data_IF_608759738661
#
_entry.id   IF_608759738661
#
_cell.length_a   1.000
_cell.length_b   1.000
_cell.length_c   1.000
_cell.angle_alpha   90.00
_cell.angle_beta   90.00
_cell.angle_gamma   90.00
#
_symmetry.space_group_name_H-M   'P 1'
#
loop_
_entity.id
_entity.type
_entity.pdbx_description
1 polymer ?
#
# COMPACT_ATOMS: atom_id res chain seq x y z
N UNK A 1 -35.60 -23.56 62.98
CA UNK A 1 -34.26 -24.13 62.15
C UNK A 1 -34.89 -23.80 60.82
N UNK A 2 -35.97 -23.02 60.32
CA UNK A 2 -36.50 -22.14 59.24
C UNK A 2 -35.58 -21.04 59.04
N UNK A 3 -35.75 -20.31 60.02
CA UNK A 3 -35.37 -18.67 59.92
C UNK A 3 -33.36 -18.92 59.57
N UNK A 4 -32.69 -19.47 60.32
CA UNK A 4 -31.36 -19.41 59.89
C UNK A 4 -31.45 -20.07 58.23
N UNK A 5 -32.06 -20.81 57.33
CA UNK A 5 -31.56 -21.06 56.41
C UNK A 5 -31.78 -20.05 55.27
N UNK A 6 -33.00 -19.36 55.36
CA UNK A 6 -33.19 -18.17 55.37
C UNK A 6 -31.97 -16.98 55.03
N UNK A 7 -31.37 -16.26 56.45
CA UNK A 7 -30.67 -15.98 56.16
C UNK A 7 -29.10 -16.43 55.76
N UNK A 8 -29.11 -17.56 55.46
CA UNK A 8 -27.49 -18.43 55.07
C UNK A 8 -28.08 -17.90 53.37
N UNK A 9 -28.93 -18.21 52.41
CA UNK A 9 -29.33 -18.09 51.27
C UNK A 9 -29.40 -16.37 51.11
N UNK A 10 -29.69 -15.30 51.74
CA UNK A 10 -29.85 -14.52 51.21
C UNK A 10 -28.28 -13.45 51.31
N UNK A 11 -27.48 -14.10 52.47
CA UNK A 11 -26.05 -13.34 52.32
C UNK A 11 -24.78 -14.52 51.46
N UNK A 12 -25.68 -15.47 50.85
CA UNK A 12 -24.34 -16.51 49.18
C UNK A 12 -25.43 -15.61 48.41
N UNK A 13 -26.69 -14.86 48.34
CA UNK A 13 -27.33 -14.38 46.86
C UNK A 13 -26.52 -12.46 47.52
N UNK A 14 -26.17 -12.23 48.23
CA UNK A 14 -25.45 -10.97 48.39
C UNK A 14 -24.02 -10.94 47.41
N UNK A 15 -23.36 -12.19 47.46
CA UNK A 15 -22.36 -12.14 47.24
C UNK A 15 -21.66 -12.74 45.77
N UNK A 16 -22.64 -12.84 44.82
CA UNK A 16 -23.06 -13.52 43.54
C UNK A 16 -23.01 -11.85 42.99
N UNK A 17 -23.14 -10.71 42.97
CA UNK A 17 -23.43 -9.49 42.58
C UNK A 17 -22.24 -8.20 42.41
N UNK A 18 -20.71 -8.55 42.53
CA UNK A 18 -19.59 -7.84 42.66
C UNK A 18 -18.61 -8.20 41.61
N UNK A 19 -18.48 -9.19 41.04
CA UNK A 19 -17.23 -9.03 40.00
C UNK A 19 -17.93 -8.23 38.51
N UNK A 20 -18.22 -7.04 38.24
CA UNK A 20 -18.03 -6.56 37.47
C UNK A 20 -16.88 -5.97 37.08
N UNK A 21 -16.26 -6.46 36.29
CA UNK A 21 -14.59 -6.60 36.23
C UNK A 21 -14.61 -5.05 34.85
N UNK A 22 -13.40 -4.74 35.18
CA UNK A 22 -13.30 -3.64 34.30
C UNK A 22 -13.14 -3.83 32.86
N UNK A 23 -14.27 -3.57 32.09
CA UNK A 23 -14.77 -3.74 30.75
C UNK A 23 -14.43 -2.34 29.81
N UNK A 24 -13.91 -2.26 28.79
CA UNK A 24 -14.02 -1.37 27.80
C UNK A 24 -14.40 -1.75 26.53
N UNK A 25 -15.27 -0.80 25.80
CA UNK A 25 -15.64 -0.97 24.37
C UNK A 25 -14.32 0.11 23.77
N UNK A 26 -14.34 -0.26 21.95
CA UNK A 26 -13.08 0.28 21.09
C UNK A 26 -13.91 0.50 20.06
N UNK A 27 -14.31 1.76 19.70
CA UNK A 27 -14.73 2.27 18.52
C UNK A 27 -13.75 2.98 17.63
N UNK A 28 -14.15 3.06 16.63
CA UNK A 28 -13.78 4.15 15.55
C UNK A 28 -14.44 5.47 15.43
N UNK A 29 -13.80 6.42 15.47
CA UNK A 29 -13.65 8.30 15.81
C UNK A 29 -14.65 8.42 14.62
N UNK A 30 -14.36 7.65 13.06
CA UNK A 30 -15.13 8.58 12.22
C UNK A 30 -16.27 7.70 11.31
N UNK A 31 -16.55 6.69 11.61
CA UNK A 31 -17.61 5.24 11.52
C UNK A 31 -18.21 5.00 12.92
N UNK A 32 -17.96 5.54 13.88
CA UNK A 32 -19.17 4.94 15.24
C UNK A 32 -19.16 3.39 15.47
N UNK A 33 -18.26 2.83 14.66
CA UNK A 33 -18.62 1.44 14.58
C UNK A 33 -17.35 0.54 15.70
N UNK A 34 -17.86 -0.38 16.33
CA UNK A 34 -17.55 -1.41 17.15
C UNK A 34 -15.89 -1.79 16.51
N UNK A 35 -15.10 -1.83 16.93
CA UNK A 35 -13.58 -2.36 16.31
C UNK A 35 -13.35 -3.48 17.24
N UNK A 36 -13.31 -4.64 16.70
CA UNK A 36 -12.77 -6.12 16.85
C UNK A 36 -11.60 -6.49 16.24
N UNK A 37 -10.76 -7.21 17.67
CA UNK A 37 -9.35 -7.53 16.78
C UNK A 37 -8.28 -6.55 17.52
N UNK A 38 -8.76 -5.26 18.25
CA UNK A 38 -8.04 -4.54 18.56
C UNK A 38 -7.37 -5.27 19.68
N UNK A 39 -5.68 -5.06 19.59
CA UNK A 39 -4.53 -5.75 20.33
C UNK A 39 -4.28 -4.83 22.17
N UNK A 40 -4.88 -5.20 22.83
CA UNK A 40 -4.45 -4.55 23.92
C UNK A 40 -3.46 -5.26 25.00
N UNK A 41 -2.47 -4.33 25.27
CA UNK A 41 -0.72 -4.56 25.79
C UNK A 41 -0.59 -3.78 26.58
N UNK A 42 0.35 -4.05 27.73
CA UNK A 42 0.71 -3.26 28.32
C UNK A 42 2.50 -2.96 28.14
N UNK A 43 3.24 -2.09 28.51
CA UNK A 43 4.21 -1.28 28.23
C UNK A 43 5.32 -2.80 28.19
N UNK A 44 5.14 -3.45 28.65
CA UNK A 44 5.84 -4.95 29.19
C UNK A 44 5.96 -5.82 28.20
N UNK A 45 4.55 -6.02 27.80
CA UNK A 45 3.79 -6.96 26.95
C UNK A 45 3.85 -8.35 28.06
N UNK A 46 3.25 -8.27 29.46
CA UNK A 46 3.32 -9.21 30.15
C UNK A 46 1.96 -10.19 29.88
N UNK A 47 0.96 -9.23 29.73
CA UNK A 47 -0.27 -9.17 29.55
C UNK A 47 -0.75 -9.30 27.87
N UNK A 48 -1.90 -9.44 27.57
CA UNK A 48 -2.42 -9.43 26.15
C UNK A 48 -3.77 -9.82 26.06
N UNK A 49 -4.51 -8.78 25.76
CA UNK A 49 -5.94 -8.96 25.57
C UNK A 49 -6.15 -8.51 24.51
N UNK A 50 -7.54 -8.95 23.51
CA UNK A 50 -7.85 -8.45 22.61
C UNK A 50 -9.61 -8.34 22.13
N UNK A 51 -10.18 -7.46 21.67
CA UNK A 51 -11.38 -6.88 21.14
C UNK A 51 -12.20 -8.44 20.76
N UNK A 52 -12.92 -8.44 21.60
CA UNK A 52 -14.34 -9.80 20.35
C UNK A 52 -15.00 -8.56 19.37
N UNK A 53 -15.84 -9.76 18.87
CA UNK A 53 -16.69 -9.02 18.04
C UNK A 53 -17.72 -7.78 17.94
N UNK A 54 -17.69 -7.58 19.45
CA UNK A 54 -19.01 -6.52 20.10
C UNK A 54 -17.70 -5.16 20.27
N UNK A 55 -16.58 -5.82 20.06
CA UNK A 55 -15.53 -4.43 20.54
C UNK A 55 -15.29 -3.99 21.87
N UNK A 56 -16.08 -5.16 22.92
CA UNK A 56 -15.34 -5.03 24.22
C UNK A 56 -14.14 -6.16 24.53
N UNK A 57 -13.68 -5.22 25.42
CA UNK A 57 -12.32 -6.53 26.05
C UNK A 57 -12.46 -6.30 27.62
N UNK A 58 -11.77 -7.09 28.16
CA UNK A 58 -11.84 -6.69 29.65
C UNK A 58 -9.87 -6.55 30.01
N UNK A 59 -9.88 -5.33 31.20
CA UNK A 59 -9.09 -4.94 31.69
C UNK A 59 -8.35 -5.38 32.88
N UNK A 60 -8.72 -6.85 33.05
CA UNK A 60 -9.04 -7.17 34.90
C UNK A 60 -7.51 -7.72 35.12
N UNK A 61 -6.95 -8.28 34.12
CA UNK A 61 -5.73 -9.08 33.81
C UNK A 61 -4.26 -8.03 33.87
N UNK A 62 -4.74 -6.71 34.12
CA UNK A 62 -3.54 -5.70 34.33
C UNK A 62 -2.99 -5.21 35.31
N UNK A 63 -2.36 -4.75 35.49
CA UNK A 63 -2.05 -4.14 36.46
C UNK A 63 -2.67 -2.60 36.90
N UNK A 64 -3.22 -1.76 37.98
CA UNK A 64 -3.67 -0.57 37.62
C UNK A 64 -3.60 0.59 37.08
N UNK A 65 -1.51 0.92 37.78
CA UNK A 65 -0.76 1.80 37.11
C UNK A 65 -0.24 1.68 35.79
N UNK A 66 -0.56 0.43 35.02
CA UNK A 66 -0.36 -0.46 33.87
C UNK A 66 -0.53 0.91 32.46
N UNK A 67 0.47 1.10 31.83
CA UNK A 67 0.31 1.62 30.94
C UNK A 67 -0.44 0.70 29.29
N UNK A 68 -1.37 0.91 29.01
CA UNK A 68 -2.03 0.12 28.13
C UNK A 68 -2.00 0.92 27.13
N UNK A 69 -1.63 0.19 25.49
CA UNK A 69 -1.40 0.36 24.33
C UNK A 69 -2.72 -0.58 23.44
N UNK A 70 -3.17 0.48 23.41
CA UNK A 70 -4.53 -0.15 22.24
C UNK A 70 -3.78 0.12 20.57
N UNK A 71 -3.50 -1.01 19.93
CA UNK A 71 -3.17 -1.31 18.55
C UNK A 71 -4.24 -2.40 17.54
N UNK A 72 -4.39 -1.51 16.23
CA UNK A 72 -5.42 -2.18 15.70
C UNK A 72 -4.42 -2.28 14.11
N UNK A 73 -4.60 -3.31 12.93
CA UNK A 73 -4.12 -2.62 12.24
C UNK A 73 -4.52 -1.40 11.27
N UNK A 74 -3.91 -0.35 10.52
CA UNK A 74 -4.90 0.74 10.05
C UNK A 74 -5.54 1.80 10.95
N UNK A 75 -5.25 1.86 12.13
CA UNK A 75 -5.52 2.80 12.81
C UNK A 75 -4.37 3.55 14.31
N UNK A 76 -4.26 4.57 14.56
CA UNK A 76 -3.07 4.84 15.35
C UNK A 76 -3.19 4.50 16.54
N UNK A 77 -1.88 3.74 16.96
CA UNK A 77 -1.80 3.35 18.46
C UNK A 77 -1.83 4.06 19.72
N UNK A 78 -2.80 4.13 20.30
CA UNK A 78 -3.24 4.67 21.74
C UNK A 78 -2.66 4.08 22.58
N UNK A 79 -1.92 5.18 23.42
CA UNK A 79 -1.60 5.05 25.01
C UNK A 79 -1.98 5.01 25.74
N UNK A 80 -2.85 4.40 27.28
CA UNK A 80 -4.05 4.99 28.31
C UNK A 80 -3.22 4.51 29.61
N UNK A 81 -3.29 5.37 30.33
CA UNK A 81 -2.97 4.22 32.11
C UNK A 81 -4.20 3.97 32.39
N UNK A 82 -4.10 2.78 32.73
CA UNK A 82 -5.46 1.82 33.46
C UNK A 82 -6.33 2.82 34.44
N UNK A 83 -5.99 3.09 35.01
CA UNK A 83 -6.14 4.54 36.41
C UNK A 83 -7.03 5.35 36.24
N UNK A 84 -6.91 5.85 34.79
CA UNK A 84 -7.56 6.57 33.97
C UNK A 84 -8.80 6.26 33.27
N UNK A 85 -8.90 5.13 32.93
CA UNK A 85 -10.07 4.42 32.09
C UNK A 85 -11.15 4.20 32.96
N UNK A 86 -12.31 4.48 32.60
CA UNK A 86 -13.59 3.85 33.83
C UNK A 86 -14.34 2.86 33.14
N UNK A 87 -14.63 2.08 33.79
CA UNK A 87 -15.37 0.71 33.80
C UNK A 87 -16.27 1.47 32.59
N UNK A 88 -16.63 0.57 31.39
CA UNK A 88 -17.53 0.69 30.51
C UNK A 88 -17.20 1.69 29.22
N UNK A 89 -15.86 2.31 29.94
CA UNK A 89 -15.42 3.59 28.75
C UNK A 89 -15.18 3.50 27.29
N UNK A 90 -16.09 4.21 26.44
CA UNK A 90 -15.46 4.39 24.86
C UNK A 90 -13.94 4.43 24.71
N UNK A 91 -12.60 3.59 24.23
CA UNK A 91 -11.85 3.99 23.38
C UNK A 91 -12.32 4.46 22.25
N UNK A 92 -11.88 5.83 21.68
CA UNK A 92 -11.95 6.39 20.15
C UNK A 92 -10.66 5.43 19.50
N UNK A 93 -10.45 5.16 18.60
CA UNK A 93 -9.57 4.87 17.70
C UNK A 93 -9.48 5.89 17.06
N UNK A 94 -8.11 6.13 16.23
CA UNK A 94 -8.42 7.25 15.00
C UNK A 94 -7.83 6.07 13.38
N UNK A 95 -8.30 6.20 12.50
CA UNK A 95 -7.91 5.61 11.59
C UNK A 95 -6.10 6.44 11.10
N UNK A 96 -5.80 5.57 10.59
CA UNK A 96 -3.83 6.27 10.38
C UNK A 96 -4.25 6.08 9.06
N UNK A 97 -4.97 7.50 8.67
CA UNK A 97 -4.79 7.48 7.00
C UNK A 97 -3.53 8.15 6.88
N UNK A 98 -2.59 7.87 7.75
CA UNK A 98 -0.93 7.99 7.18
C UNK A 98 -0.72 6.93 5.76
N UNK A 99 -0.68 7.22 4.78
CA UNK A 99 -0.08 6.92 3.47
C UNK A 99 0.98 5.85 3.90
N UNK A 100 1.10 4.55 3.87
CA UNK A 100 2.02 4.11 3.19
C UNK A 100 3.16 4.77 2.90
N UNK A 101 4.20 6.35 3.20
CA UNK A 101 4.67 6.58 2.32
C UNK A 101 5.60 5.99 1.28
N UNK A 102 5.10 6.27 -0.05
CA UNK A 102 5.07 5.98 -1.13
C UNK A 102 6.64 5.52 -1.31
N UNK A 103 7.56 4.69 -1.26
CA UNK A 103 8.64 3.98 -1.49
C UNK A 103 9.08 4.28 -2.86
N UNK A 104 10.22 4.84 -3.09
CA UNK A 104 10.86 5.75 -4.57
C UNK A 104 11.94 4.46 -4.49
N UNK A 105 12.65 3.58 -5.53
CA UNK A 105 13.26 3.01 -5.59
C UNK A 105 14.30 3.53 -6.38
N UNK A 106 14.15 4.20 -7.19
CA UNK A 106 15.08 4.56 -8.39
C UNK A 106 16.03 5.82 -8.64
N UNK A 107 15.81 6.62 -7.05
CA UNK A 107 16.71 7.74 -6.90
C UNK A 107 17.63 7.34 -6.46
N UNK A 108 17.97 6.48 -5.87
CA UNK A 108 19.37 6.31 -4.99
C UNK A 108 19.97 4.88 -5.09
N UNK A 109 19.51 3.74 -6.54
CA UNK A 109 19.31 2.64 -5.84
C UNK A 109 19.30 1.93 -4.70
N UNK A 110 18.71 2.78 -3.38
CA UNK A 110 18.23 2.53 -2.50
C UNK A 110 17.14 2.54 -1.98
N UNK A 111 15.93 1.77 -1.18
CA UNK A 111 14.64 2.43 -0.96
C UNK A 111 14.58 3.29 -0.05
N UNK A 112 14.41 4.71 -0.82
CA UNK A 112 13.73 5.61 0.17
C UNK A 112 12.54 6.05 -0.24
N UNK A 113 12.13 6.65 1.39
CA UNK A 113 10.66 7.68 1.45
C UNK A 113 10.73 8.53 0.26
N UNK A 114 9.74 8.71 -0.28
CA UNK A 114 9.85 10.15 -1.71
C UNK A 114 9.49 11.30 -0.52
N UNK A 115 9.51 11.60 0.20
CA UNK A 115 9.87 12.64 1.43
C UNK A 115 10.78 13.13 1.83
N UNK A 116 11.83 12.48 1.43
CA UNK A 116 13.65 12.56 1.72
C UNK A 116 14.08 13.04 0.84
N UNK A 117 13.83 13.04 -1.07
CA UNK A 117 14.10 13.22 -1.92
C UNK A 117 14.17 14.32 -2.37
N UNK A 118 15.76 15.23 -2.86
CA UNK A 118 15.30 16.37 -2.82
C UNK A 118 14.92 16.60 -4.82
N UNK A 119 14.56 15.22 -5.12
CA UNK A 119 14.20 15.23 -6.46
C UNK A 119 12.90 15.34 -6.71
N UNK A 120 12.06 15.73 -7.52
CA UNK A 120 10.76 15.59 -7.78
C UNK A 120 10.37 13.87 -8.30
N UNK A 121 9.57 12.96 -7.61
CA UNK A 121 9.31 12.27 -8.35
C UNK A 121 8.24 11.64 -8.30
N UNK A 122 7.67 11.30 -9.40
CA UNK A 122 5.86 11.42 -9.35
C UNK A 122 6.03 9.33 -10.10
N UNK A 123 5.18 8.50 -8.73
CA UNK A 123 4.85 7.32 -8.84
C UNK A 123 3.47 6.97 -9.73
N UNK A 124 3.62 5.83 -10.45
CA UNK A 124 2.47 5.46 -10.85
C UNK A 124 2.21 4.00 -10.53
N UNK A 125 1.51 3.94 -9.69
CA UNK A 125 1.27 1.96 -9.06
C UNK A 125 0.37 1.29 -9.80
N UNK A 126 0.59 0.00 -9.53
CA UNK A 126 -0.42 -0.57 -10.37
C UNK A 126 -2.04 -0.45 -9.96
N UNK A 127 -2.41 0.08 -9.20
CA UNK A 127 -3.60 -0.02 -9.44
C UNK A 127 -4.11 0.99 -10.12
N UNK A 128 -3.44 2.70 -10.27
CA UNK A 128 -3.48 3.69 -11.34
C UNK A 128 -3.35 3.28 -12.57
N UNK A 129 -2.42 1.97 -12.76
CA UNK A 129 -2.55 1.97 -14.33
C UNK A 129 -3.75 0.84 -14.98
N UNK A 130 -4.03 0.26 -13.32
CA UNK A 130 -5.29 -0.45 -13.96
C UNK A 130 -6.73 0.10 -14.32
N UNK A 131 -6.70 1.58 -13.42
CA UNK A 131 -7.71 2.20 -13.50
C UNK A 131 -7.57 2.94 -14.59
N UNK A 132 -6.86 3.66 -14.92
CA UNK A 132 -6.16 4.18 -16.14
C UNK A 132 -6.66 3.42 -17.59
N UNK A 133 -6.17 2.23 -17.38
CA UNK A 133 -6.10 1.28 -18.77
C UNK A 133 -6.16 1.46 -19.54
N UNK A 134 -4.35 2.25 -19.35
CA UNK A 134 -3.81 2.57 -20.73
C UNK A 134 -3.95 1.28 -21.99
N UNK A 135 -3.66 2.17 -23.44
CA UNK A 135 -3.42 1.42 -24.38
C UNK A 135 -2.05 0.90 -25.12
N UNK A 136 -1.60 2.12 -24.15
CA UNK A 136 0.19 2.12 -24.76
C UNK A 136 0.78 3.14 -23.26
N UNK A 137 2.34 2.32 -22.84
CA UNK A 137 3.02 3.35 -22.04
C UNK A 137 2.86 4.77 -22.50
N UNK A 138 2.95 5.76 -23.59
CA UNK A 138 3.11 6.43 -24.04
C UNK A 138 1.42 7.30 -23.45
N UNK A 139 0.68 6.48 -23.40
CA UNK A 139 -0.75 7.43 -22.94
C UNK A 139 -0.69 7.22 -21.34
N UNK A 140 0.06 6.35 -20.83
CA UNK A 140 0.01 5.88 -19.46
C UNK A 140 0.83 7.24 -18.89
N UNK A 141 2.10 7.12 -19.60
CA UNK A 141 3.23 9.11 -19.25
C UNK A 141 2.57 10.07 -19.40
N UNK A 142 1.23 10.40 -20.24
CA UNK A 142 0.87 11.39 -20.32
C UNK A 142 0.17 12.02 -19.17
N UNK A 143 -0.57 11.09 -18.28
CA UNK A 143 -1.14 11.21 -17.32
C UNK A 143 -0.41 11.64 -15.74
N UNK A 144 1.14 11.70 -15.78
CA UNK A 144 2.03 12.04 -14.94
C UNK A 144 2.17 13.66 -15.19
N UNK A 145 1.75 14.63 -14.50
CA UNK A 145 1.74 15.87 -14.21
C UNK A 145 3.62 16.55 -14.71
N UNK A 146 3.62 17.19 -15.56
CA UNK A 146 4.98 17.83 -15.93
C UNK A 146 5.24 16.74 -17.46
N UNK A 147 4.91 15.66 -18.00
CA UNK A 147 5.05 15.05 -19.00
C UNK A 147 4.75 15.25 -19.73
N UNK A 148 4.82 15.32 -20.48
CA UNK A 148 4.07 15.39 -22.13
C UNK A 148 4.74 14.61 -23.28
N UNK A 149 4.21 13.76 -24.20
CA UNK A 149 4.35 12.50 -24.87
C UNK A 149 4.07 13.09 -26.13
N UNK A 150 5.35 13.33 -26.93
CA UNK A 150 4.84 13.54 -28.61
C UNK A 150 5.05 11.91 -29.45
N UNK A 151 3.34 12.22 -29.79
CA UNK A 151 3.40 11.20 -30.74
C UNK A 151 2.93 11.86 -31.96
N UNK A 152 3.45 11.07 -33.05
CA UNK A 152 2.93 11.72 -34.46
C UNK A 152 2.36 10.58 -35.16
N UNK A 153 2.14 9.16 -34.46
CA UNK A 153 1.78 8.28 -35.14
C UNK A 153 0.93 7.38 -33.88
N UNK A 154 0.48 6.15 -33.93
CA UNK A 154 -0.03 5.07 -33.02
C UNK A 154 1.37 4.56 -31.95
N UNK A 155 2.08 4.15 -33.50
CA UNK A 155 3.45 3.81 -33.58
C UNK A 155 4.44 4.16 -32.96
N UNK A 156 4.35 5.51 -31.76
CA UNK A 156 5.57 6.08 -31.21
C UNK A 156 5.19 6.69 -31.01
N UNK A 157 5.99 6.94 -29.23
CA UNK A 157 5.48 8.31 -28.15
C UNK A 157 7.01 8.40 -27.43
N UNK A 158 7.39 9.66 -27.89
CA UNK A 158 8.33 10.05 -27.43
C UNK A 158 8.35 11.26 -26.26
N UNK A 159 8.62 10.67 -24.72
CA UNK A 159 8.37 11.22 -23.27
C UNK A 159 9.17 12.97 -23.53
N UNK A 160 8.46 13.86 -23.18
CA UNK A 160 9.43 15.19 -22.82
C UNK A 160 8.70 15.49 -21.07
N UNK A 161 9.89 15.24 -20.83
CA UNK A 161 9.90 16.04 -19.58
C UNK A 161 10.06 17.18 -19.49
N UNK A 162 9.63 18.28 -18.93
CA UNK A 162 9.73 19.61 -18.66
C UNK A 162 10.76 20.47 -19.33
N UNK A 163 10.13 19.88 -20.80
CA UNK A 163 11.36 20.73 -22.21
C UNK A 163 12.45 19.90 -22.38
N UNK A 164 12.71 19.09 -21.65
CA UNK A 164 14.06 18.05 -22.14
C UNK A 164 13.18 16.63 -22.54
N UNK A 165 14.27 16.36 -23.81
CA UNK A 165 13.28 15.32 -25.19
C UNK A 165 14.92 14.63 -25.25
N UNK A 166 14.31 13.15 -26.11
CA UNK A 166 15.81 12.89 -26.80
C UNK A 166 16.66 11.91 -25.86
N UNK A 167 17.87 12.49 -26.35
CA UNK A 167 19.18 11.60 -25.57
C UNK A 167 18.89 12.29 -23.64
N UNK A 168 18.34 13.40 -23.67
CA UNK A 168 18.34 14.05 -22.53
C UNK A 168 17.30 12.84 -21.10
N UNK A 169 16.49 12.29 -21.44
CA UNK A 169 15.42 11.46 -21.11
C UNK A 169 15.61 10.20 -21.00
N UNK A 170 16.34 9.46 -19.83
CA UNK A 170 16.52 7.93 -19.78
C UNK A 170 15.49 7.29 -19.72
N UNK A 171 15.05 6.14 -20.45
CA UNK A 171 14.66 5.10 -20.24
C UNK A 171 15.09 3.93 -19.55
N UNK A 172 14.21 3.67 -18.54
CA UNK A 172 15.03 2.26 -17.83
C UNK A 172 13.91 1.32 -17.33
N UNK A 173 14.09 0.11 -17.96
CA UNK A 173 13.12 -0.91 -17.21
C UNK A 173 14.30 -2.26 -16.18
N UNK A 174 13.70 -2.33 -14.77
CA UNK A 174 13.93 -3.02 -13.87
C UNK A 174 15.64 -3.20 -13.92
N UNK A 175 16.12 -1.67 -13.67
CA UNK A 175 16.90 -0.80 -13.89
C UNK A 175 18.33 -1.51 -15.32
N UNK A 176 17.69 -2.18 -16.24
CA UNK A 176 18.25 -1.89 -17.68
C UNK A 176 17.81 -0.51 -18.38
N UNK A 177 19.20 -0.01 -18.84
CA UNK A 177 18.68 1.17 -19.48
C UNK A 177 18.62 0.96 -20.72
N UNK A 178 17.28 1.60 -21.43
CA UNK A 178 17.04 0.98 -22.65
C UNK A 178 18.08 2.42 -23.48
N UNK A 179 18.48 1.87 -24.11
CA UNK A 179 19.93 2.49 -24.84
C UNK A 179 19.17 2.10 -26.60
N UNK A 180 18.44 2.79 -27.28
CA UNK A 180 18.11 2.31 -28.49
C UNK A 180 19.32 3.18 -29.47
N UNK A 181 19.95 2.88 -30.09
CA UNK A 181 21.38 3.26 -30.70
C UNK A 181 20.44 3.85 -32.54
N UNK A 182 19.36 3.49 -32.75
CA UNK A 182 18.60 4.14 -33.95
C UNK A 182 17.94 5.45 -33.54
N UNK A 183 18.49 6.31 -33.82
CA UNK A 183 17.84 7.81 -33.62
C UNK A 183 17.16 8.09 -34.65
N UNK A 184 15.49 8.36 -34.68
CA UNK A 184 14.84 9.24 -35.59
C UNK A 184 14.89 10.35 -35.66
N UNK A 185 16.04 11.28 -36.06
CA UNK A 185 15.39 12.70 -36.31
C UNK A 185 15.69 13.18 -34.73
N UNK A 186 16.01 12.93 -33.99
CA UNK A 186 15.78 13.47 -32.46
C UNK A 186 15.00 12.85 -31.73
N UNK A 187 14.20 11.93 -32.17
CA UNK A 187 12.69 11.59 -31.57
C UNK A 187 12.97 10.44 -31.33
N UNK A 188 13.81 9.63 -29.94
CA UNK A 188 13.92 8.17 -30.26
C UNK A 188 13.30 7.54 -29.30
N UNK A 189 13.14 7.72 -28.07
CA UNK A 189 12.98 6.95 -27.26
C UNK A 189 11.39 6.34 -27.38
N UNK A 190 10.83 5.29 -27.51
CA UNK A 190 10.07 4.89 -27.85
C UNK A 190 9.49 4.36 -26.74
N UNK A 191 8.81 4.68 -26.13
CA UNK A 191 8.25 4.43 -24.02
C UNK A 191 7.26 3.24 -24.89
N UNK A 192 6.68 2.87 -25.74
CA UNK A 192 5.96 1.68 -26.30
C UNK A 192 6.84 0.40 -26.33
N UNK A 193 7.82 0.38 -26.29
CA UNK A 193 8.77 -0.69 -26.03
C UNK A 193 8.25 -1.76 -24.61
N UNK A 194 7.47 -0.91 -23.90
CA UNK A 194 6.83 -1.61 -22.38
C UNK A 194 5.42 -1.38 -22.82
N UNK A 195 4.94 -3.09 -22.41
CA UNK A 195 3.28 -3.04 -22.54
C UNK A 195 3.14 -2.50 -21.07
N UNK A 196 2.03 -1.30 -20.63
CA UNK A 196 1.83 -1.06 -19.65
C UNK A 196 1.23 -1.90 -18.55
N UNK A 197 0.71 -3.50 -18.76
CA UNK A 197 -0.14 -4.17 -18.16
C UNK A 197 1.10 -4.91 -17.78
N UNK A 198 2.30 -4.98 -18.20
CA UNK A 198 3.68 -6.11 -17.47
C UNK A 198 4.12 -5.12 -16.48
N UNK A 199 3.33 -3.46 -16.07
CA UNK A 199 4.37 -3.13 -15.18
C UNK A 199 3.58 -3.38 -13.57
N UNK A 200 4.27 -3.56 -12.45
CA UNK A 200 3.80 -3.30 -10.98
C UNK A 200 3.91 -1.83 -11.03
N UNK A 201 4.62 -1.09 -11.70
CA UNK A 201 4.69 0.37 -11.24
C UNK A 201 5.42 1.12 -12.14
N UNK A 202 5.46 2.57 -12.56
CA UNK A 202 6.19 3.52 -13.27
C UNK A 202 6.60 4.34 -12.37
N UNK A 203 7.96 4.71 -12.70
CA UNK A 203 8.24 5.86 -11.83
C UNK A 203 9.30 7.57 -12.63
N UNK A 204 8.59 8.76 -12.49
CA UNK A 204 9.25 9.27 -13.02
C UNK A 204 10.03 10.70 -12.15
N UNK A 205 11.03 10.48 -12.82
CA UNK A 205 11.98 11.25 -11.68
C UNK A 205 12.89 12.56 -12.49
N UNK A 206 12.31 13.60 -12.18
CA UNK A 206 13.06 14.97 -12.63
C UNK A 206 14.10 15.84 -12.43
N UNK A 207 14.50 16.09 -13.27
CA UNK A 207 16.11 16.90 -13.01
C UNK A 207 16.77 15.88 -13.02
N UNK A 208 18.44 16.41 -13.13
CA UNK A 208 19.89 15.92 -13.34
C UNK A 208 19.66 14.54 -12.28
N UNK A 209 19.75 13.16 -12.92
CA UNK A 209 20.03 11.79 -12.18
C UNK A 209 21.14 11.57 -12.81
N UNK A 210 21.96 12.17 -13.38
CA UNK A 210 23.33 11.84 -14.20
C UNK A 210 23.94 10.81 -12.84
N UNK A 211 24.38 10.97 -11.37
CA UNK A 211 25.01 10.76 -10.54
C UNK A 211 24.92 9.19 -10.57
N UNK A 212 23.05 8.58 -10.57
CA UNK A 212 22.84 7.85 -10.27
C UNK A 212 22.49 6.58 -11.67
N UNK A 213 22.58 7.11 -12.81
CA UNK A 213 21.99 6.38 -14.25
C UNK A 213 22.93 6.96 -15.31
N UNK A 214 24.08 8.02 -15.07
CA UNK A 214 24.96 8.37 -16.30
C UNK A 214 24.85 9.39 -16.91
N UNK A 215 25.01 9.81 -17.93
CA UNK A 215 25.29 11.22 -18.80
C UNK A 215 23.90 11.44 -19.32
N UNK A 216 22.86 10.62 -20.14
CA UNK A 216 21.84 10.54 -20.80
C UNK A 216 20.58 10.79 -19.58
N UNK A 217 20.87 11.09 -18.61
CA UNK A 217 19.71 11.13 -17.23
C UNK A 217 19.82 13.15 -17.29
N UNK A 218 20.07 13.97 -17.82
CA UNK A 218 19.92 15.38 -17.67
C UNK A 218 18.61 15.79 -17.48
N UNK A 219 17.88 15.57 -17.98
CA UNK A 219 15.97 15.86 -17.93
C UNK A 219 15.83 15.05 -17.16
N UNK A 220 15.62 14.32 -16.51
CA UNK A 220 15.03 13.39 -16.13
C UNK A 220 15.48 11.61 -16.38
N UNK A 221 14.68 11.13 -15.32
CA UNK A 221 14.94 9.18 -15.83
C UNK A 221 13.25 9.08 -15.30
N UNK A 222 12.54 7.82 -16.47
CA UNK A 222 11.56 6.96 -16.49
C UNK A 222 11.98 5.82 -16.34
N UNK A 223 11.58 4.71 -15.01
CA UNK A 223 12.01 3.78 -14.39
C UNK A 223 10.45 3.18 -14.48
N UNK A 224 10.75 1.57 -15.53
CA UNK A 224 9.58 0.87 -15.55
C UNK A 224 10.17 -0.32 -14.75
N UNK A 225 8.98 -0.65 -13.60
CA UNK A 225 9.12 -1.92 -13.04
C UNK A 225 8.09 -2.92 -13.49
N UNK A 226 9.04 -4.31 -13.57
CA UNK A 226 7.64 -5.01 -14.49
C UNK A 226 7.17 -6.15 -13.09
N UNK A 227 6.42 -6.54 -13.44
CA UNK A 227 5.68 -7.53 -12.47
C UNK A 227 6.43 -8.43 -12.00
N UNK A 228 7.01 -9.00 -11.19
CA UNK A 228 7.75 -10.24 -10.70
C UNK A 228 7.24 -11.22 -9.73
N UNK A 229 6.47 -12.04 -9.91
CA UNK A 229 5.81 -13.25 -9.38
C UNK A 229 6.70 -13.13 -8.05
N UNK A 230 5.68 -13.35 -6.61
CA UNK A 230 5.87 -13.95 -5.67
C UNK A 230 6.31 -15.19 -4.94
N UNK A 231 7.01 -15.73 -4.81
CA UNK A 231 7.03 -16.88 -4.03
C UNK A 231 6.26 -16.89 -2.74
N UNK A 232 5.23 -17.97 -2.70
CA UNK A 232 4.52 -18.22 -1.23
C UNK A 232 4.70 -19.58 -1.17
N UNK A 233 4.47 -19.47 0.05
CA UNK A 233 4.58 -21.12 1.08
C UNK A 233 3.65 -21.97 1.07
N UNK A 234 2.62 -21.37 0.52
CA UNK A 234 1.38 -22.40 -0.47
C UNK A 234 1.12 -22.26 -1.70
N UNK A 235 1.15 -23.40 -2.25
CA UNK A 235 1.18 -23.35 -3.88
C UNK A 235 -0.63 -22.69 -4.46
N UNK A 236 -0.04 -21.35 -5.45
CA UNK A 236 -1.66 -20.91 -5.31
C UNK A 236 -1.11 -20.42 -7.25
N UNK A 237 -2.51 -20.83 -7.64
CA UNK A 237 -2.51 -20.08 -9.31
C UNK A 237 -3.62 -19.08 -8.94
N UNK A 238 -3.06 -17.68 -9.57
CA UNK A 238 -3.98 -16.81 -10.26
C UNK A 238 -3.94 -16.81 -11.62
N UNK A 239 -5.58 -16.67 -12.15
CA UNK A 239 -5.55 -16.80 -13.58
C UNK A 239 -6.12 -15.15 -13.66
N UNK A 240 -5.91 -13.91 -14.56
CA UNK A 240 -6.59 -13.09 -14.39
C UNK A 240 -6.80 -12.52 -15.79
N UNK A 241 -8.21 -12.46 -16.95
CA UNK A 241 -7.99 -11.93 -18.02
C UNK A 241 -9.15 -10.48 -17.72
N UNK A 242 -8.63 -9.28 -18.83
CA UNK A 242 -8.83 -8.06 -19.53
C UNK A 242 -9.37 -8.39 -21.19
N UNK A 243 -10.12 -7.29 -20.90
CA UNK A 243 -10.49 -7.09 -22.72
C UNK A 243 -10.94 -5.90 -22.75
N UNK A 244 -10.38 -5.11 -23.21
CA UNK A 244 -11.31 -3.32 -23.85
C UNK A 244 -10.87 -3.19 -25.17
N UNK A 245 -11.60 -2.42 -25.43
CA UNK A 245 -12.28 -2.03 -26.74
C UNK A 245 -12.27 -0.26 -26.75
N UNK A 246 -11.67 0.10 -27.66
CA UNK A 246 -11.54 1.78 -28.20
C UNK A 246 -12.34 2.24 -29.36
N UNK A 247 -13.62 2.75 -28.92
CA UNK A 247 -14.27 3.25 -30.09
C UNK A 247 -13.86 3.77 -31.22
N UNK A 248 -12.99 4.75 -30.73
CA UNK A 248 -12.45 6.07 -31.51
C UNK A 248 -11.24 5.94 -32.45
N UNK A 249 -10.19 4.75 -31.86
CA UNK A 249 -9.42 3.93 -32.78
C UNK A 249 -9.55 2.47 -33.59
N UNK A 250 -10.73 1.92 -33.05
CA UNK A 250 -11.49 0.96 -33.21
C UNK A 250 -10.33 -0.47 -33.11
N UNK A 251 -10.07 -0.60 -31.76
CA UNK A 251 -8.97 -1.09 -31.10
C UNK A 251 -9.38 -1.94 -30.28
N UNK A 252 -9.47 -3.10 -30.37
CA UNK A 252 -9.05 -4.39 -29.21
C UNK A 252 -7.80 -4.96 -28.88
N UNK A 253 -7.83 -4.57 -27.56
CA UNK A 253 -7.23 -5.16 -26.37
C UNK A 253 -7.09 -6.36 -25.47
N UNK A 254 -6.88 -7.50 -25.68
CA UNK A 254 -7.07 -8.40 -24.57
C UNK A 254 -5.55 -9.15 -24.00
N UNK A 255 -5.59 -9.35 -22.79
CA UNK A 255 -5.05 -10.11 -22.00
C UNK A 255 -4.79 -11.02 -21.26
N UNK A 256 -4.46 -12.14 -20.78
CA UNK A 256 -4.61 -12.46 -20.22
C UNK A 256 -2.97 -12.89 -19.34
N UNK A 257 -3.36 -13.43 -17.80
CA UNK A 257 -2.56 -13.11 -16.71
C UNK A 257 -2.26 -14.65 -16.38
N UNK A 258 -1.23 -15.31 -16.37
CA UNK A 258 -1.26 -16.67 -14.84
C UNK A 258 -0.02 -16.57 -14.59
N UNK A 259 -0.27 -16.11 -12.97
CA UNK A 259 0.32 -16.68 -12.19
C UNK A 259 0.82 -18.19 -11.45
N UNK A 260 1.60 -18.68 -11.00
CA UNK A 260 1.63 -19.72 -10.00
C UNK A 260 2.99 -19.13 -9.04
N UNK A 261 2.54 -19.90 -8.09
CA UNK A 261 3.59 -18.89 -7.05
C UNK A 261 3.55 -21.08 -6.08
N UNK A 262 4.73 -20.71 -5.63
CA UNK A 262 5.14 -21.81 -5.12
C UNK A 262 5.96 -21.84 -3.98
N UNK A 263 6.87 -23.03 -3.01
CA UNK A 263 7.75 -22.57 -2.03
C UNK A 263 9.34 -22.01 -2.44
N UNK A 264 9.30 -22.72 -3.82
CA UNK A 264 10.69 -22.60 -4.03
C UNK A 264 10.98 -21.88 -5.25
N UNK A 265 9.51 -21.85 -6.48
CA UNK A 265 9.55 -21.16 -7.58
C UNK A 265 8.07 -20.26 -8.03
N UNK A 266 8.55 -19.05 -8.72
CA UNK A 266 7.45 -18.36 -9.13
C UNK A 266 7.22 -18.54 -10.70
N UNK A 267 5.94 -18.25 -11.58
CA UNK A 267 6.14 -18.10 -12.82
C UNK A 267 5.23 -17.30 -12.86
N UNK A 268 5.21 -16.40 -13.85
CA UNK A 268 4.42 -15.26 -14.22
C UNK A 268 4.54 -14.97 -15.92
N UNK A 269 3.06 -15.17 -16.48
CA UNK A 269 2.77 -15.17 -17.93
C UNK A 269 2.02 -13.94 -18.02
N UNK A 270 2.10 -13.33 -19.39
CA UNK A 270 1.18 -12.05 -19.88
C UNK A 270 1.32 -12.80 -21.30
N UNK A 271 -0.14 -12.77 -21.62
CA UNK A 271 -0.38 -12.75 -23.18
C UNK A 271 -1.32 -11.66 -23.65
#
# INVERSE_FOLDING_TARGET
>A
MCCMKFLVNAVFLCFAICSAGQQVVVKDVVTHEVLAGVSIFDTEKSHLETTAKNGKAQLDGFDTDASLSFYHMGYKMQTLQKSHIKSAQVIWMTPNTEQLGEIVLSVSRSTDKKQRLAQQVSIISEQEIAQISPENTAVLLREVPGVRVQQSQGGGGSPVLRGFEANRVLLVVDGVRLNNAIFRSGHVHNALSVDPLSLSRAEVIFGPSSVGYGSDALGGVIHFYTRTPLINQNKKLRIAGSSSYTFVQNTSKQSTVIEYSAPKWAVFQQV
#
